data_IF_314929059213
#
_entry.id   IF_314929059213
#
_cell.length_a   1.000
_cell.length_b   1.000
_cell.length_c   1.000
_cell.angle_alpha   90.00
_cell.angle_beta   90.00
_cell.angle_gamma   90.00
#
_symmetry.space_group_name_H-M   'P 1'
#
loop_
_entity.id
_entity.type
_entity.pdbx_description
1 polymer ?
#
# COMPACT_ATOMS: atom_id res chain seq x y z
N UNK A 1 -48.40 31.89 -27.59
CA UNK A 1 -47.43 32.76 -26.44
C UNK A 1 -47.63 32.58 -25.00
N UNK A 2 -46.61 32.41 -24.32
CA UNK A 2 -45.20 31.76 -24.52
C UNK A 2 -45.08 30.49 -23.80
N UNK A 3 -43.95 29.39 -23.97
CA UNK A 3 -42.99 28.59 -23.33
C UNK A 3 -43.02 29.44 -21.77
N UNK A 4 -43.53 28.88 -20.85
CA UNK A 4 -42.78 28.77 -19.35
C UNK A 4 -42.64 27.56 -18.61
N UNK A 5 -43.02 26.35 -19.31
CA UNK A 5 -42.92 25.07 -18.83
C UNK A 5 -41.30 24.01 -19.47
N UNK A 6 -40.72 24.74 -20.37
CA UNK A 6 -39.48 23.86 -20.88
C UNK A 6 -37.74 24.86 -20.26
N UNK A 7 -38.35 25.76 -19.93
CA UNK A 7 -37.10 25.72 -19.34
C UNK A 7 -36.37 25.75 -17.56
N UNK A 8 -37.46 25.38 -16.70
CA UNK A 8 -37.45 24.93 -15.59
C UNK A 8 -37.15 23.33 -15.49
N UNK A 9 -37.28 22.87 -16.66
CA UNK A 9 -36.64 21.39 -16.75
C UNK A 9 -35.25 21.24 -17.63
N UNK A 10 -35.25 22.41 -17.72
CA UNK A 10 -33.63 22.59 -18.70
C UNK A 10 -32.41 23.44 -17.81
N UNK A 11 -33.37 24.13 -16.83
CA UNK A 11 -32.65 24.53 -15.55
C UNK A 11 -32.36 23.18 -14.36
N UNK A 12 -33.54 22.42 -14.50
CA UNK A 12 -33.04 21.08 -13.45
C UNK A 12 -32.15 20.39 -14.06
N UNK A 13 -32.04 20.13 -15.05
CA UNK A 13 -31.23 19.07 -15.95
C UNK A 13 -29.77 19.44 -16.13
N UNK A 14 -29.87 20.64 -15.97
CA UNK A 14 -27.84 22.06 -15.75
C UNK A 14 -28.16 21.98 -14.70
N UNK A 15 -28.83 21.53 -13.32
CA UNK A 15 -28.27 21.67 -12.56
C UNK A 15 -28.05 19.95 -11.53
N UNK A 16 -28.75 19.17 -12.11
CA UNK A 16 -28.32 17.80 -12.04
C UNK A 16 -26.78 17.32 -12.59
N UNK A 17 -26.97 18.14 -14.19
CA UNK A 17 -25.32 17.47 -14.60
C UNK A 17 -24.46 18.44 -14.58
N UNK A 18 -24.47 19.51 -13.49
CA UNK A 18 -23.64 20.26 -12.80
C UNK A 18 -23.25 19.34 -11.28
N UNK A 19 -24.03 18.68 -11.13
CA UNK A 19 -24.00 17.75 -9.79
C UNK A 19 -23.37 16.80 -10.20
N UNK A 20 -23.54 16.11 -11.16
CA UNK A 20 -22.52 14.90 -11.82
C UNK A 20 -21.09 15.18 -11.97
N UNK A 21 -20.97 16.66 -12.36
CA UNK A 21 -19.69 17.13 -12.78
C UNK A 21 -19.03 17.53 -11.16
N UNK A 22 -19.79 17.88 -10.21
CA UNK A 22 -18.78 17.88 -8.87
C UNK A 22 -18.66 16.41 -8.08
N UNK A 23 -19.06 15.48 -8.53
CA UNK A 23 -18.73 13.83 -8.34
C UNK A 23 -17.29 13.63 -8.48
N UNK A 24 -16.89 14.37 -9.71
CA UNK A 24 -15.00 13.51 -10.09
C UNK A 24 -14.24 14.41 -9.48
N UNK A 25 -14.78 15.59 -8.77
CA UNK A 25 -13.42 15.74 -7.59
C UNK A 25 -13.58 15.06 -6.25
N UNK A 26 -12.78 13.84 -6.36
CA UNK A 26 -12.01 13.05 -5.27
C UNK A 26 -10.97 14.36 -4.62
N UNK A 27 -11.62 14.81 -3.82
CA UNK A 27 -11.01 16.45 -3.48
C UNK A 27 -10.02 15.74 -2.34
N UNK A 28 -8.87 16.31 -2.54
CA UNK A 28 -7.56 16.07 -1.66
C UNK A 28 -7.60 16.62 -0.73
N UNK A 29 -8.88 17.51 0.00
CA UNK A 29 -8.81 17.97 1.06
C UNK A 29 -9.41 16.52 1.90
N UNK A 30 -10.47 16.02 1.03
CA UNK A 30 -11.52 14.86 2.21
C UNK A 30 -9.97 13.81 2.48
N UNK A 31 -9.31 13.21 1.77
CA UNK A 31 -8.34 12.39 1.93
C UNK A 31 -6.97 13.13 2.80
N UNK A 32 -6.70 14.27 2.58
CA UNK A 32 -6.01 15.01 4.02
C UNK A 32 -6.16 15.22 4.94
N UNK A 33 -7.50 15.26 5.08
CA UNK A 33 -8.43 14.97 6.49
C UNK A 33 -8.49 13.83 6.67
N UNK A 34 -9.05 12.91 6.19
CA UNK A 34 -8.76 11.55 6.30
C UNK A 34 -7.53 11.21 7.25
N UNK A 35 -5.88 11.38 6.63
CA UNK A 35 -5.09 11.11 6.91
C UNK A 35 -4.78 11.64 7.98
N UNK A 36 -5.39 12.37 8.53
CA UNK A 36 -4.33 13.23 10.11
C UNK A 36 -5.21 12.47 11.23
N UNK A 37 -6.69 11.90 10.87
CA UNK A 37 -7.46 10.84 11.63
C UNK A 37 -6.75 9.26 11.59
N UNK A 38 -6.77 8.65 10.29
CA UNK A 38 -6.66 7.04 10.33
C UNK A 38 -5.27 6.74 9.45
N UNK A 39 -4.45 6.14 9.24
CA UNK A 39 -3.55 6.05 8.62
C UNK A 39 -3.71 5.91 7.10
N UNK A 40 -2.42 5.77 6.27
CA UNK A 40 -2.90 6.42 4.66
C UNK A 40 -1.88 5.69 4.10
N UNK A 41 -2.13 5.35 2.99
CA UNK A 41 -0.68 4.75 1.75
C UNK A 41 0.38 6.10 1.37
N UNK A 42 0.29 6.89 2.44
CA UNK A 42 0.88 8.37 1.51
C UNK A 42 1.78 8.84 2.84
N UNK A 43 2.68 9.96 2.54
CA UNK A 43 3.40 10.75 3.79
C UNK A 43 2.06 11.04 4.71
N UNK A 44 2.44 11.46 5.77
CA UNK A 44 3.34 10.94 6.47
C UNK A 44 3.49 9.48 7.32
N UNK A 45 2.68 8.71 6.57
CA UNK A 45 2.94 7.41 7.17
C UNK A 45 3.75 6.17 6.62
N UNK A 46 3.76 6.66 5.28
CA UNK A 46 4.69 5.88 4.60
C UNK A 46 6.10 7.08 4.17
N UNK A 47 7.09 6.64 5.49
CA UNK A 47 8.67 6.86 5.30
C UNK A 47 9.59 6.23 4.42
N UNK A 48 9.90 6.32 3.34
CA UNK A 48 10.91 6.40 2.43
C UNK A 48 12.20 6.21 2.70
N UNK A 49 12.32 6.17 4.29
CA UNK A 49 13.43 6.14 5.10
C UNK A 49 14.83 4.87 4.97
N UNK A 50 15.27 5.03 3.93
CA UNK A 50 16.37 4.22 3.04
C UNK A 50 18.15 4.32 3.99
N UNK A 51 18.29 5.16 5.11
CA UNK A 51 19.03 5.55 5.82
C UNK A 51 19.15 4.80 7.13
N UNK A 52 17.46 5.42 7.47
CA UNK A 52 16.70 4.06 8.49
C UNK A 52 17.55 2.24 8.02
N UNK A 53 16.87 2.36 7.15
CA UNK A 53 16.67 0.31 6.41
C UNK A 53 18.28 0.60 6.45
N UNK A 54 19.01 1.20 5.94
CA UNK A 54 20.91 1.30 5.60
C UNK A 54 20.84 0.61 7.72
N UNK A 55 20.87 1.30 7.83
CA UNK A 55 21.10 1.50 9.65
C UNK A 55 21.01 0.25 10.16
N UNK A 56 19.25 -0.07 10.22
CA UNK A 56 18.93 -1.53 10.99
C UNK A 56 19.51 -2.53 10.32
N UNK A 57 19.72 -2.80 8.61
CA UNK A 57 20.95 -3.82 8.41
C UNK A 57 21.94 -3.99 9.17
N UNK A 58 22.65 -2.67 9.30
CA UNK A 58 23.47 -3.10 9.69
C UNK A 58 23.71 -3.59 11.57
N UNK A 59 22.88 -2.80 12.13
CA UNK A 59 23.11 -3.19 13.45
C UNK A 59 22.62 -4.26 14.03
N UNK A 60 21.13 -4.85 13.03
CA UNK A 60 20.09 -5.95 13.49
C UNK A 60 20.30 -6.69 12.99
N UNK A 61 21.26 -7.02 12.01
CA UNK A 61 21.08 -8.17 10.55
C UNK A 61 22.38 -8.41 10.66
N UNK A 62 22.83 -9.54 11.34
CA UNK A 62 24.48 -9.98 11.50
C UNK A 62 24.45 -11.42 10.77
N UNK A 63 25.80 -11.72 9.97
CA UNK A 63 25.83 -12.60 9.61
C UNK A 63 25.36 -13.15 8.15
N UNK A 64 24.73 -11.24 7.54
CA UNK A 64 23.83 -11.37 6.13
C UNK A 64 24.49 -10.54 5.31
N UNK A 65 25.96 -10.61 5.04
CA UNK A 65 26.33 -9.38 3.80
C UNK A 65 25.82 -8.88 2.72
N UNK A 66 25.39 -9.88 2.13
CA UNK A 66 25.17 -10.28 0.43
C UNK A 66 23.38 -8.98 0.44
N UNK A 67 22.76 -9.73 1.70
CA UNK A 67 21.59 -9.20 2.13
C UNK A 67 21.64 -7.26 1.65
N UNK A 68 22.31 -6.80 2.40
CA UNK A 68 22.52 -5.35 3.05
C UNK A 68 22.39 -4.42 1.17
N UNK A 69 23.50 -4.77 0.76
CA UNK A 69 23.86 -4.08 -0.87
C UNK A 69 22.63 -4.54 -2.07
N UNK A 70 22.28 -5.57 -2.11
CA UNK A 70 21.57 -6.47 -3.02
C UNK A 70 19.92 -5.76 -2.75
N UNK A 71 19.63 -5.46 -1.34
CA UNK A 71 17.99 -5.55 -0.97
C UNK A 71 18.27 -3.53 -1.07
N UNK A 72 18.88 -2.82 -0.68
CA UNK A 72 18.69 -1.72 -0.51
C UNK A 72 19.00 -0.88 -2.19
N UNK A 73 19.84 -1.63 -3.09
CA UNK A 73 20.01 -1.44 -4.93
C UNK A 73 18.51 -2.00 -4.69
N UNK A 74 17.57 -3.25 -5.09
CA UNK A 74 16.58 -3.34 -5.72
C UNK A 74 15.77 -2.48 -5.19
N UNK A 75 15.65 -2.22 -3.46
CA UNK A 75 14.42 -1.38 -3.70
C UNK A 75 14.23 0.55 -4.22
N UNK A 76 15.46 1.24 -4.14
CA UNK A 76 16.02 2.18 -4.67
C UNK A 76 15.23 2.30 -5.97
N UNK A 77 16.26 0.90 -6.96
CA UNK A 77 15.95 1.19 -8.34
C UNK A 77 14.36 0.70 -8.66
N UNK A 78 13.80 0.59 -8.13
CA UNK A 78 12.21 0.19 -7.91
C UNK A 78 11.58 1.69 -7.73
N UNK A 79 11.80 2.59 -6.42
CA UNK A 79 11.63 3.41 -6.09
C UNK A 79 11.31 4.95 -6.74
N UNK A 80 12.19 4.93 -7.95
CA UNK A 80 13.19 5.80 -8.66
C UNK A 80 12.08 5.74 -9.93
N UNK A 81 11.72 4.26 -10.40
CA UNK A 81 10.72 4.35 -11.68
C UNK A 81 9.68 5.26 -11.17
N UNK A 82 9.48 5.78 -12.16
CA UNK A 82 7.85 6.74 -12.13
C UNK A 82 6.50 5.75 -12.77
N UNK A 83 6.06 5.58 -12.04
CA UNK A 83 5.02 4.50 -12.25
C UNK A 83 5.77 3.40 -12.95
N UNK A 84 5.94 2.29 -11.67
CA UNK A 84 6.62 0.93 -12.00
C UNK A 84 5.42 0.15 -12.91
N UNK A 85 5.73 -0.74 -13.67
CA UNK A 85 4.52 -1.20 -14.55
C UNK A 85 4.82 -2.85 -13.85
N UNK A 86 4.61 -3.19 -12.88
CA UNK A 86 4.76 -4.36 -11.90
C UNK A 86 5.65 -4.28 -10.12
N UNK A 87 5.07 -4.65 -9.60
CA UNK A 87 5.38 -4.49 -8.53
C UNK A 87 6.86 -5.31 -7.94
N UNK A 88 7.56 -4.63 -6.81
CA UNK A 88 8.98 -5.32 -6.72
C UNK A 88 8.54 -6.47 -5.83
N UNK A 89 9.17 -7.90 -5.87
CA UNK A 89 8.95 -9.13 -5.77
C UNK A 89 10.13 -9.44 -5.44
N UNK A 90 10.42 -9.94 -3.65
CA UNK A 90 11.72 -10.38 -3.31
C UNK A 90 11.31 -11.47 -2.84
N UNK A 91 12.32 -12.66 -3.16
CA UNK A 91 12.50 -14.13 -2.65
C UNK A 91 13.55 -14.60 -1.54
N UNK A 92 13.51 -14.33 -0.16
CA UNK A 92 14.53 -14.84 0.92
C UNK A 92 14.28 -16.53 0.61
N UNK A 93 15.57 -17.11 0.79
CA UNK A 93 15.82 -18.26 0.46
C UNK A 93 16.94 -18.33 1.73
N UNK A 94 16.88 -20.07 2.62
CA UNK A 94 17.69 -20.35 3.29
C UNK A 94 17.31 -20.89 4.57
N UNK A 95 18.40 -21.53 5.32
CA UNK A 95 18.38 -22.55 7.01
C UNK A 95 17.07 -21.31 7.52
N UNK A 96 16.08 -22.48 8.67
CA UNK A 96 15.61 -21.71 9.72
C UNK A 96 16.93 -20.63 10.57
N UNK A 97 15.49 -19.94 11.38
CA UNK A 97 16.79 -19.19 12.38
C UNK A 97 17.49 -17.83 11.92
N UNK A 98 18.02 -18.07 10.64
CA UNK A 98 18.83 -16.73 9.88
C UNK A 98 18.55 -15.17 9.31
N UNK A 99 17.31 -15.44 9.89
CA UNK A 99 16.64 -13.49 9.62
C UNK A 99 15.69 -13.53 8.55
N UNK A 100 15.43 -14.55 7.65
CA UNK A 100 14.60 -14.44 6.70
C UNK A 100 12.84 -13.27 6.96
N UNK A 101 12.49 -13.44 7.80
CA UNK A 101 10.87 -12.96 8.17
C UNK A 101 11.57 -11.42 8.82
N UNK A 102 13.20 -11.70 9.41
CA UNK A 102 13.20 -10.43 10.49
C UNK A 102 13.69 -9.16 9.38
N UNK A 103 14.24 -9.61 8.03
CA UNK A 103 14.25 -9.29 7.19
C UNK A 103 13.20 -8.03 6.47
N UNK A 104 12.04 -9.01 6.47
CA UNK A 104 10.39 -8.14 6.40
C UNK A 104 10.55 -7.03 6.78
N UNK A 105 10.55 -7.73 8.37
CA UNK A 105 10.42 -6.87 9.49
C UNK A 105 10.75 -5.31 9.29
N UNK A 106 12.30 -5.03 9.41
CA UNK A 106 13.00 -4.33 9.51
C UNK A 106 12.36 -3.30 8.18
N UNK A 107 12.41 -4.09 7.02
CA UNK A 107 11.65 -3.08 5.91
C UNK A 107 10.38 -2.30 6.51
N UNK A 108 9.36 -3.14 7.18
CA UNK A 108 8.27 -2.59 7.78
C UNK A 108 8.59 -1.32 8.45
N UNK A 109 9.76 -1.85 9.86
CA UNK A 109 9.71 -0.49 10.37
C UNK A 109 10.55 0.31 10.02
N UNK A 110 11.26 0.27 8.41
CA UNK A 110 12.38 1.29 8.24
C UNK A 110 11.13 2.28 7.12
N UNK A 111 9.92 1.51 6.83
CA UNK A 111 9.13 2.20 5.66
C UNK A 111 8.08 2.73 6.20
N UNK A 112 7.11 2.14 7.03
CA UNK A 112 6.10 2.40 7.73
C UNK A 112 6.01 3.14 8.80
N UNK A 113 5.62 4.27 9.60
CA UNK A 113 5.43 4.89 10.54
C UNK A 113 4.80 4.16 11.58
N UNK A 114 4.23 3.30 11.52
CA UNK A 114 3.90 2.05 12.85
C UNK A 114 4.57 1.28 12.36
N UNK A 115 5.83 0.65 11.89
CA UNK A 115 6.54 -0.41 11.21
C UNK A 115 5.01 -1.98 10.57
N UNK A 116 5.71 -2.85 11.74
CA UNK A 116 5.21 -4.24 11.95
C UNK A 116 3.76 -3.98 11.93
N UNK A 117 3.19 -2.66 12.73
CA UNK A 117 1.79 -2.55 13.18
C UNK A 117 1.00 -1.63 12.20
N UNK A 118 1.48 -1.77 11.04
CA UNK A 118 1.08 -0.34 10.16
C UNK A 118 -0.28 -1.54 9.44
N UNK A 119 -1.75 -1.05 8.67
CA UNK A 119 -2.90 -1.27 8.46
C UNK A 119 -2.07 -1.68 7.22
N UNK A 120 -0.37 -1.18 6.47
CA UNK A 120 -0.62 -1.52 5.00
C UNK A 120 0.65 -2.70 5.11
N UNK A 121 1.28 -3.23 6.15
CA UNK A 121 2.31 -4.37 6.62
C UNK A 121 1.00 -5.99 6.69
N UNK A 122 1.09 -6.41 6.03
CA UNK A 122 0.31 -7.39 6.08
C UNK A 122 1.24 -9.01 5.94
N UNK A 123 1.14 -10.07 7.15
CA UNK A 123 2.05 -11.36 7.15
C UNK A 123 1.23 -12.15 6.90
N UNK A 124 1.33 -12.88 5.88
CA UNK A 124 0.26 -14.42 5.64
C UNK A 124 1.50 -15.80 6.26
N UNK A 125 1.03 -16.72 6.65
CA UNK A 125 1.47 -17.69 7.21
C UNK A 125 1.03 -18.67 6.68
N UNK A 126 1.51 -19.89 5.71
CA UNK A 126 0.58 -20.67 4.22
C UNK A 126 0.00 -22.09 5.89
N UNK A 127 1.02 -22.51 6.38
CA UNK A 127 0.08 -23.35 7.08
C UNK A 127 -0.53 -23.10 8.23
N UNK A 128 -0.91 -21.56 8.37
CA UNK A 128 -2.02 -21.11 9.62
C UNK A 128 -2.97 -20.46 8.79
N UNK A 129 -2.59 -20.00 7.84
CA UNK A 129 -3.97 -18.55 7.27
C UNK A 129 -4.52 -20.07 6.03
N UNK A 130 -3.75 -20.82 5.47
CA UNK A 130 -4.37 -21.60 3.89
C UNK A 130 -4.28 -23.22 4.47
N UNK A 131 -4.56 -23.88 5.55
CA UNK A 131 -4.66 -25.33 6.06
C UNK A 131 -5.13 -26.15 4.96
N UNK A 132 -6.32 -25.77 4.45
CA UNK A 132 -7.16 -26.66 3.36
C UNK A 132 -6.86 -26.37 2.28
N UNK A 133 -7.13 -27.27 1.17
CA UNK A 133 -6.88 -26.80 -0.15
C UNK A 133 -8.24 -27.04 -0.57
N UNK A 134 -8.96 -26.99 -0.42
CA UNK A 134 -10.48 -27.06 -1.03
C UNK A 134 -10.67 -25.62 -0.54
N UNK A 135 -10.55 -24.87 0.21
CA UNK A 135 -10.88 -23.23 0.35
C UNK A 135 -9.90 -22.72 -0.32
N UNK A 136 -8.76 -23.05 -1.85
CA UNK A 136 -8.32 -21.54 -2.48
C UNK A 136 -8.73 -20.71 -2.64
N UNK A 137 -10.12 -21.04 -2.93
CA UNK A 137 -10.95 -19.71 -3.97
C UNK A 137 -11.46 -18.65 -2.64
N UNK A 138 -11.72 -18.97 -1.83
CA UNK A 138 -11.83 -18.51 -0.84
C UNK A 138 -10.87 -17.41 -0.06
N UNK A 139 -9.84 -18.56 -0.09
CA UNK A 139 -8.20 -17.32 0.30
C UNK A 139 -8.08 -16.60 -0.61
N UNK A 140 -7.75 -16.88 -1.87
CA UNK A 140 -7.39 -15.89 -3.00
C UNK A 140 -8.48 -14.78 -2.82
N UNK A 141 -10.15 -15.06 -2.86
CA UNK A 141 -10.88 -13.72 -2.81
C UNK A 141 -10.23 -12.86 -1.29
N UNK A 142 -10.36 -13.21 -0.36
CA UNK A 142 -9.36 -13.05 0.74
C UNK A 142 -8.65 -11.95 0.61
N UNK A 143 -7.98 -12.77 0.65
CA UNK A 143 -6.09 -12.10 0.48
C UNK A 143 -6.53 -11.14 -0.83
N UNK A 144 -6.84 -10.82 -1.65
CA UNK A 144 -7.59 -10.02 -2.96
C UNK A 144 -8.04 -8.29 -2.38
N UNK A 145 -8.88 -8.48 -1.06
CA UNK A 145 -9.94 -8.19 -0.50
C UNK A 145 -8.95 -7.21 0.87
N UNK A 146 -8.08 -8.17 1.08
CA UNK A 146 -6.86 -7.47 2.42
C UNK A 146 -6.18 -6.65 1.47
N UNK A 147 -5.36 -6.83 0.59
CA UNK A 147 -4.71 -5.92 -0.63
C UNK A 147 -4.96 -3.97 -1.53
N UNK A 148 -6.55 -4.83 -1.68
CA UNK A 148 -7.02 -3.40 -2.06
C UNK A 148 -7.35 -3.01 -1.24
N UNK A 149 -6.74 -2.49 0.09
CA UNK A 149 -6.80 -1.71 1.33
C UNK A 149 -5.82 -0.59 1.48
N UNK A 150 -5.00 -0.50 0.18
CA UNK A 150 -4.28 0.38 -0.15
C UNK A 150 -5.35 0.69 -1.68
#
# INVERSE_FOLDING_TARGET
MNCKFPILILVLILILNVLNSVVSVKMPFFDAIKCKFYECCREPYLQKDYVKLELYLKMKLFGQPLVKNTLISAIKGHYELKNPSKALVLSFHGSTGVGKTYVSQILAESFYMKGTKSAYYKVFVATKDFPHNEKINEYKFGIFKELLSC
#
